data_IF_181617205988
#
_entry.id   IF_181617205988
#
_cell.length_a   1.000
_cell.length_b   1.000
_cell.length_c   1.000
_cell.angle_alpha   90.00
_cell.angle_beta   90.00
_cell.angle_gamma   90.00
#
_symmetry.space_group_name_H-M   'P 1'
#
loop_
_entity.id
_entity.type
_entity.pdbx_description
1 polymer ?
#
# COMPACT_ATOMS: atom_id res chain seq x y z
N UNK A 1 -13.52 -11.52 36.93
CA UNK A 1 -13.79 -12.52 37.09
C UNK A 1 -12.90 -13.47 37.83
N UNK A 2 -13.49 -14.75 38.53
CA UNK A 2 -12.94 -14.84 39.62
C UNK A 2 -13.03 -16.54 39.59
N UNK A 3 -11.76 -16.89 39.00
CA UNK A 3 -11.26 -18.73 38.26
C UNK A 3 -11.58 -19.29 39.96
N UNK A 4 -12.05 -20.36 39.74
CA UNK A 4 -12.51 -21.66 41.11
C UNK A 4 -11.27 -22.83 40.94
N UNK A 5 -10.89 -22.94 42.34
CA UNK A 5 -9.68 -24.15 42.34
C UNK A 5 -10.32 -25.31 41.85
N UNK A 6 -11.39 -25.34 41.60
CA UNK A 6 -11.95 -26.89 40.40
C UNK A 6 -11.73 -26.41 39.12
N UNK A 7 -11.76 -25.46 38.54
CA UNK A 7 -11.30 -24.81 37.28
C UNK A 7 -10.14 -25.14 36.76
N UNK A 8 -9.00 -24.53 38.07
CA UNK A 8 -7.57 -25.00 37.93
C UNK A 8 -7.11 -26.46 38.06
N UNK A 9 -7.56 -26.92 38.46
CA UNK A 9 -7.52 -28.69 38.99
C UNK A 9 -8.20 -29.25 37.33
N UNK A 10 -9.15 -29.00 36.77
CA UNK A 10 -9.79 -29.27 35.29
C UNK A 10 -8.63 -29.06 34.18
N UNK A 11 -7.96 -27.61 34.36
CA UNK A 11 -6.70 -27.31 33.56
C UNK A 11 -5.48 -27.88 33.42
N UNK A 12 -4.97 -28.27 34.67
CA UNK A 12 -3.81 -28.97 34.84
C UNK A 12 -4.01 -30.27 34.28
N UNK A 13 -5.11 -30.84 34.81
CA UNK A 13 -5.48 -32.29 34.39
C UNK A 13 -5.77 -32.14 32.67
N UNK A 14 -5.98 -31.67 31.67
CA UNK A 14 -5.97 -31.21 30.44
C UNK A 14 -4.76 -30.93 30.02
N UNK A 15 -3.85 -30.38 30.36
CA UNK A 15 -2.63 -29.91 30.17
C UNK A 15 -1.87 -31.28 30.40
N UNK A 16 -1.82 -32.28 31.28
CA UNK A 16 -0.87 -32.98 31.59
C UNK A 16 -0.80 -34.01 30.68
N UNK A 17 -2.09 -34.49 29.78
CA UNK A 17 -2.05 -35.27 28.66
C UNK A 17 -1.37 -34.82 27.85
N UNK A 18 -0.11 -35.24 26.98
CA UNK A 18 0.41 -34.99 25.71
C UNK A 18 -0.16 -34.83 24.65
N UNK A 19 -1.16 -35.45 24.33
CA UNK A 19 -2.34 -35.93 23.62
C UNK A 19 -3.16 -34.67 23.30
N UNK A 20 -3.53 -34.26 24.83
CA UNK A 20 -4.85 -32.85 24.59
C UNK A 20 -3.80 -31.30 24.43
N UNK A 21 -2.62 -31.61 25.05
CA UNK A 21 -2.13 -30.62 24.89
C UNK A 21 -1.63 -29.79 23.31
N UNK A 22 -1.36 -31.33 22.58
CA UNK A 22 -1.10 -31.03 21.17
C UNK A 22 -2.45 -30.37 20.54
N UNK A 23 -3.48 -31.40 20.97
CA UNK A 23 -4.89 -30.97 20.08
C UNK A 23 -5.16 -29.20 20.62
N UNK A 24 -4.88 -28.35 21.78
CA UNK A 24 -4.73 -27.48 21.98
C UNK A 24 -3.76 -26.66 21.93
N UNK A 25 -2.47 -26.67 21.32
CA UNK A 25 -1.60 -26.13 20.62
C UNK A 25 -2.24 -25.96 18.95
N UNK A 26 -2.69 -27.33 18.79
CA UNK A 26 -3.30 -27.05 17.22
C UNK A 26 -3.99 -26.39 16.92
N UNK A 27 -5.38 -26.22 18.08
CA UNK A 27 -6.39 -25.26 18.39
C UNK A 27 -5.91 -23.94 18.21
N UNK A 28 -5.18 -23.79 19.10
CA UNK A 28 -4.90 -22.37 19.04
C UNK A 28 -3.90 -21.81 18.14
N UNK A 29 -3.26 -22.74 17.31
CA UNK A 29 -2.15 -22.27 16.11
C UNK A 29 -3.16 -22.04 14.98
N UNK A 30 -4.24 -22.42 14.73
CA UNK A 30 -5.52 -22.88 13.97
C UNK A 30 -6.37 -21.44 14.01
N UNK A 31 -6.77 -21.44 15.32
CA UNK A 31 -7.24 -19.99 15.53
C UNK A 31 -6.18 -18.76 14.98
N UNK A 32 -5.10 -18.76 15.85
CA UNK A 32 -4.06 -17.75 15.24
C UNK A 32 -4.20 -17.79 13.57
N UNK A 33 -4.31 -18.63 12.86
CA UNK A 33 -4.04 -18.21 11.32
C UNK A 33 -5.68 -17.97 10.87
N UNK A 34 -6.76 -18.16 11.71
CA UNK A 34 -7.88 -17.95 11.06
C UNK A 34 -8.10 -16.35 11.47
N UNK A 35 -7.43 -15.69 12.57
CA UNK A 35 -7.53 -14.15 13.18
C UNK A 35 -6.32 -13.66 12.42
N UNK A 36 -5.87 -14.10 11.37
CA UNK A 36 -4.67 -13.22 10.91
C UNK A 36 -5.18 -11.87 9.57
N UNK A 37 -5.39 -11.05 10.25
CA UNK A 37 -5.68 -9.89 9.29
C UNK A 37 -4.79 -8.97 8.74
N UNK A 38 -4.03 -9.55 7.30
CA UNK A 38 -3.04 -9.19 6.41
C UNK A 38 -3.14 -7.10 6.14
N UNK A 39 -4.13 -7.00 6.63
CA UNK A 39 -4.11 -5.45 6.32
C UNK A 39 -3.75 -4.52 7.80
N UNK A 40 -2.26 -4.51 7.47
CA UNK A 40 -1.93 -3.34 8.21
C UNK A 40 -2.09 -1.83 8.29
N UNK A 41 -2.96 -1.43 8.96
CA UNK A 41 -3.26 -0.17 8.61
C UNK A 41 -2.15 0.94 9.70
N UNK A 42 -1.00 1.70 9.13
CA UNK A 42 -0.10 2.38 9.52
C UNK A 42 -0.52 4.16 9.43
N UNK A 43 -0.90 4.89 10.60
CA UNK A 43 -0.82 6.05 10.95
C UNK A 43 0.59 7.09 10.72
N UNK A 44 0.97 7.90 9.08
CA UNK A 44 2.33 8.01 9.32
C UNK A 44 2.30 9.25 9.05
N UNK A 45 3.49 10.35 9.09
CA UNK A 45 3.45 11.87 8.18
C UNK A 45 3.90 11.66 7.33
N UNK A 46 3.73 12.00 6.09
CA UNK A 46 4.38 12.29 5.14
C UNK A 46 5.36 13.74 5.15
N UNK A 47 6.69 13.09 5.02
CA UNK A 47 8.33 14.07 5.08
C UNK A 47 9.18 14.45 4.00
N UNK A 48 8.55 13.45 2.96
CA UNK A 48 9.32 14.05 1.39
C UNK A 48 8.61 13.48 0.62
N UNK A 49 8.39 13.58 -0.24
CA UNK A 49 7.45 13.26 -1.92
C UNK A 49 8.88 12.88 -2.85
N UNK A 50 8.86 11.73 -3.08
CA UNK A 50 10.20 11.43 -4.20
C UNK A 50 10.14 11.72 -5.75
N UNK A 51 8.87 10.78 -5.74
CA UNK A 51 8.15 10.98 -7.12
C UNK A 51 6.14 10.87 -7.34
N UNK A 52 5.81 10.67 -8.71
CA UNK A 52 4.61 10.56 -8.24
C UNK A 52 3.92 9.65 -8.11
N UNK A 53 4.93 8.22 -7.59
CA UNK A 53 3.95 6.94 -6.82
C UNK A 53 4.90 6.81 -5.75
N UNK A 54 5.80 7.87 -5.33
CA UNK A 54 6.54 7.41 -4.23
C UNK A 54 6.87 8.66 -3.22
N UNK A 55 6.66 8.04 -1.81
CA UNK A 55 6.81 8.91 -0.84
C UNK A 55 8.07 7.93 0.31
N UNK A 56 8.55 9.32 1.29
CA UNK A 56 8.95 9.05 2.26
C UNK A 56 8.11 9.82 3.75
N UNK A 57 7.73 8.99 4.20
CA UNK A 57 6.30 8.85 5.50
C UNK A 57 7.82 8.36 7.23
N UNK A 58 7.46 9.33 8.28
CA UNK A 58 7.54 8.93 9.22
C UNK A 58 6.72 8.76 10.51
N UNK A 59 7.03 7.22 10.67
CA UNK A 59 6.12 6.13 11.63
C UNK A 59 7.15 6.10 13.03
N UNK A 60 6.34 6.94 13.97
CA UNK A 60 7.25 6.90 15.33
C UNK A 60 8.40 7.59 15.07
N UNK A 61 9.88 7.13 15.20
CA UNK A 61 11.29 7.51 15.17
C UNK A 61 11.74 6.50 14.10
N UNK A 62 11.00 6.22 13.17
CA UNK A 62 11.14 5.25 11.93
C UNK A 62 11.04 6.30 10.66
N UNK A 63 11.95 6.19 9.43
CA UNK A 63 11.52 6.66 8.19
C UNK A 63 11.27 5.55 7.13
N UNK A 64 10.20 5.52 6.67
CA UNK A 64 9.87 4.19 5.88
C UNK A 64 9.53 5.18 4.58
N UNK A 65 10.22 3.86 3.43
CA UNK A 65 9.75 4.27 2.19
C UNK A 65 8.29 3.79 1.46
N UNK A 66 7.87 4.58 0.67
CA UNK A 66 6.47 4.21 0.76
C UNK A 66 6.16 3.88 -1.13
N UNK A 67 6.07 3.11 -1.84
CA UNK A 67 5.49 3.19 -3.43
C UNK A 67 3.88 2.97 -3.20
N UNK A 68 3.41 3.62 -3.77
CA UNK A 68 1.44 3.55 -4.11
C UNK A 68 1.24 2.63 -5.09
N UNK A 69 0.92 1.25 -4.44
CA UNK A 69 -0.03 0.07 -4.89
C UNK A 69 -0.80 0.36 -5.77
N UNK A 70 -1.01 -0.09 -6.58
CA UNK A 70 -1.61 -0.07 -7.66
C UNK A 70 -1.62 0.69 -8.88
N UNK A 71 -0.59 1.46 -8.94
CA UNK A 71 -0.40 2.40 -9.70
C UNK A 71 1.32 2.75 -10.45
N UNK A 72 1.25 3.20 -11.17
CA UNK A 72 2.45 3.79 -11.93
C UNK A 72 2.66 4.87 -12.21
N UNK A 73 3.40 5.43 -12.03
CA UNK A 73 3.39 7.41 -12.22
C UNK A 73 4.50 7.70 -13.24
N UNK A 74 4.58 8.37 -14.09
CA UNK A 74 5.63 8.75 -14.72
C UNK A 74 6.74 9.21 -14.32
N UNK A 75 7.68 8.75 -14.58
CA UNK A 75 9.13 9.13 -13.98
C UNK A 75 10.01 10.31 -14.27
N UNK A 76 10.92 10.81 -13.25
CA UNK A 76 10.67 12.38 -13.00
C UNK A 76 11.08 13.07 -14.42
N UNK A 77 12.14 12.11 -15.36
CA UNK A 77 12.48 12.85 -16.27
C UNK A 77 11.68 12.31 -17.60
N UNK A 78 10.42 11.43 -17.90
CA UNK A 78 9.57 11.15 -18.33
C UNK A 78 8.58 12.56 -18.72
N UNK A 79 7.87 12.71 -19.79
CA UNK A 79 6.96 13.69 -19.78
C UNK A 79 5.88 12.55 -19.06
N UNK A 80 5.34 14.46 -18.12
CA UNK A 80 4.33 14.37 -16.86
C UNK A 80 5.15 14.27 -15.55
N UNK A 81 6.26 13.63 -15.27
CA UNK A 81 7.10 13.21 -14.04
C UNK A 81 6.97 14.18 -13.36
N UNK A 82 7.49 15.31 -13.31
CA UNK A 82 7.22 16.47 -12.69
C UNK A 82 6.12 17.23 -12.45
N UNK A 83 5.42 17.18 -13.02
CA UNK A 83 3.74 17.64 -12.67
C UNK A 83 3.09 16.47 -12.03
N UNK A 84 3.52 15.13 -12.12
CA UNK A 84 2.58 13.98 -11.10
C UNK A 84 3.72 14.37 -9.57
N UNK A 85 4.79 14.51 -9.69
CA UNK A 85 5.23 14.56 -8.49
C UNK A 85 4.97 15.57 -7.29
N UNK A 86 4.42 17.28 -8.84
CA UNK A 86 4.15 18.45 -7.79
C UNK A 86 2.48 18.09 -7.46
N UNK A 87 2.17 17.75 -8.30
CA UNK A 87 0.50 17.12 -7.76
C UNK A 87 0.55 15.98 -6.44
N UNK A 88 1.22 15.03 -6.26
CA UNK A 88 1.44 14.51 -5.14
C UNK A 88 1.93 14.96 -3.79
N UNK A 89 2.65 15.93 -4.35
CA UNK A 89 3.78 16.64 -3.48
C UNK A 89 2.59 17.92 -2.94
N UNK A 90 1.79 18.44 -3.48
CA UNK A 90 0.74 19.59 -2.92
C UNK A 90 -0.86 18.79 -2.39
N UNK A 91 -0.80 17.57 -2.54
CA UNK A 91 -1.41 16.15 -1.64
C UNK A 91 -1.69 15.87 -0.41
N UNK A 92 -0.24 15.40 -0.20
CA UNK A 92 -0.09 14.60 0.99
C UNK A 92 1.59 15.40 1.58
N UNK A 93 2.23 16.48 1.31
CA UNK A 93 3.45 17.14 2.09
C UNK A 93 3.03 17.13 3.19
N UNK A 94 3.62 16.75 4.46
CA UNK A 94 3.30 17.29 6.02
C UNK A 94 2.23 17.21 6.37
N UNK A 95 1.21 16.14 5.86
CA UNK A 95 0.30 15.29 6.60
C UNK A 95 0.15 14.28 6.72
N UNK A 96 -0.31 14.07 7.75
CA UNK A 96 -0.45 12.42 8.70
C UNK A 96 -1.91 11.88 7.50
N UNK A 97 -1.67 10.84 6.78
CA UNK A 97 -1.83 9.72 6.23
C UNK A 97 -2.07 8.47 6.78
N UNK A 98 -3.13 7.78 6.49
CA UNK A 98 -3.43 6.17 7.07
C UNK A 98 -2.50 5.31 5.79
N UNK A 99 -1.62 4.40 5.87
CA UNK A 99 -1.05 3.56 4.54
C UNK A 99 -1.81 1.99 5.49
N UNK A 100 -2.54 1.22 3.87
CA UNK A 100 -2.93 0.32 4.15
C UNK A 100 -2.16 -0.51 3.26
N UNK A 101 -1.50 -1.45 4.16
CA UNK A 101 -0.25 -2.17 3.73
C UNK A 101 -0.63 -3.22 2.81
N UNK A 102 -0.23 -3.67 1.44
CA UNK A 102 -0.29 -4.67 0.86
C UNK A 102 0.53 -5.54 1.22
N UNK A 103 1.84 -5.05 0.92
CA UNK A 103 3.16 -6.07 0.24
C UNK A 103 4.61 -5.00 0.17
N UNK A 104 5.45 -5.56 0.62
CA UNK A 104 7.08 -5.17 0.34
C UNK A 104 7.54 -5.06 -0.80
N UNK A 105 8.39 -4.57 -1.76
CA UNK A 105 8.90 -4.59 -3.10
C UNK A 105 10.36 -5.40 -2.81
N UNK A 106 11.22 -6.12 -3.98
CA UNK A 106 12.17 -6.36 -3.61
C UNK A 106 13.67 -5.10 -3.53
N UNK A 107 13.09 -3.51 -3.28
CA UNK A 107 13.80 -3.06 -3.22
C UNK A 107 13.47 -2.26 -1.61
N UNK A 108 12.78 -3.40 -0.90
CA UNK A 108 12.42 -2.74 0.42
C UNK A 108 11.24 -1.60 0.62
N UNK A 109 10.50 -0.99 -0.34
CA UNK A 109 9.54 0.00 -0.34
C UNK A 109 8.72 -0.71 0.29
N UNK A 110 8.01 -0.15 1.24
CA UNK A 110 6.45 -0.98 1.40
C UNK A 110 5.64 -0.56 0.28
N UNK A 111 4.54 -1.21 -0.10
CA UNK A 111 3.46 -1.11 -1.47
C UNK A 111 2.89 -0.65 -0.25
N UNK A 112 1.40 0.46 -0.67
CA UNK A 112 0.42 0.43 0.44
C UNK A 112 -0.76 1.53 -0.33
N UNK A 113 -1.85 1.12 0.04
CA UNK A 113 -2.81 2.57 -0.63
C UNK A 113 -3.20 3.31 0.57
N UNK A 114 -2.52 4.41 0.04
CA UNK A 114 -2.68 5.84 1.12
C UNK A 114 -4.04 6.60 1.02
N UNK A 115 -4.53 7.03 2.33
CA UNK A 115 -5.71 7.31 2.38
C UNK A 115 -5.21 9.07 3.06
N UNK A 116 -5.83 9.82 2.91
CA UNK A 116 -5.62 11.54 3.72
C UNK A 116 -7.05 11.64 3.87
N UNK A 117 -7.73 11.81 4.94
CA UNK A 117 -9.37 11.90 5.66
C UNK A 117 -10.43 11.21 4.50
N UNK A 118 -10.04 9.77 5.06
CA UNK A 118 -10.56 8.82 4.00
C UNK A 118 -10.62 8.82 2.70
N UNK A 119 -9.94 9.75 1.70
CA UNK A 119 -9.75 9.91 0.51
C UNK A 119 -8.36 9.09 0.31
N UNK A 120 -8.75 7.84 -1.05
CA UNK A 120 -7.60 7.11 -1.89
C UNK A 120 -6.65 7.77 -2.28
N UNK A 121 -5.56 8.03 -2.25
CA UNK A 121 -4.80 8.99 -3.38
C UNK A 121 -4.39 8.37 -4.26
N UNK A 122 -4.21 7.17 -4.44
CA UNK A 122 -3.76 6.56 -5.35
C UNK A 122 -4.92 6.32 -6.77
N UNK A 123 -6.27 6.24 -6.02
CA UNK A 123 -7.56 6.22 -6.85
C UNK A 123 -7.08 8.04 -7.55
N UNK A 124 -6.89 9.16 -6.84
CA UNK A 124 -6.76 10.57 -7.22
C UNK A 124 -5.77 11.01 -7.68
N UNK A 125 -4.42 9.83 -8.12
CA UNK A 125 -3.37 10.29 -8.66
C UNK A 125 -3.78 9.96 -10.15
N UNK A 126 -4.62 8.66 -10.50
CA UNK A 126 -4.56 7.96 -11.41
C UNK A 126 -6.18 8.92 -12.21
N UNK A 127 -7.02 9.38 -11.28
CA UNK A 127 -8.61 9.99 -11.80
C UNK A 127 -8.34 11.44 -12.46
N UNK A 128 -6.52 12.14 -11.72
CA UNK A 128 -6.36 13.66 -12.17
C UNK A 128 -5.31 12.74 -13.61
N UNK A 129 -4.72 11.65 -13.83
CA UNK A 129 -3.95 11.86 -15.08
C UNK A 129 -2.62 11.94 -14.65
N UNK A 130 -2.53 11.71 -13.32
CA UNK A 130 -0.92 11.41 -12.90
C UNK A 130 -0.17 10.44 -12.90
N UNK A 131 -1.15 9.45 -13.01
CA UNK A 131 -0.15 7.72 -12.70
C UNK A 131 -0.91 6.73 -13.37
N UNK A 132 -0.31 5.90 -14.09
CA UNK A 132 -1.39 4.72 -15.19
C UNK A 132 -1.64 4.02 -13.61
N UNK A 133 -2.91 3.63 -14.16
CA UNK A 133 -3.62 1.84 -13.38
C UNK A 133 -2.42 1.16 -13.59
N UNK A 134 -2.24 0.53 -12.85
CA UNK A 134 -0.65 -0.53 -12.92
C UNK A 134 -1.25 -1.88 -13.09
N UNK A 135 -1.77 -2.44 -14.17
CA UNK A 135 -2.79 -3.19 -14.84
C UNK A 135 -1.96 -5.09 -14.84
N UNK A 136 -0.75 -4.41 -14.27
CA UNK A 136 0.22 -5.64 -14.29
C UNK A 136 0.32 -6.36 -13.04
N UNK A 137 -0.49 -6.16 -12.07
CA UNK A 137 -0.29 -6.10 -10.70
C UNK A 137 -1.32 -6.41 -10.01
N UNK A 138 -2.79 -5.45 -10.23
CA UNK A 138 -4.06 -5.31 -10.04
C UNK A 138 -5.08 -4.87 -10.95
N UNK A 139 -6.16 -4.74 -10.98
CA UNK A 139 -7.52 -4.46 -11.69
C UNK A 139 -7.78 -2.99 -10.78
N UNK A 140 -6.73 -2.68 -10.31
CA UNK A 140 -7.61 -0.99 -9.20
C UNK A 140 -7.62 0.22 -10.28
N UNK A 141 -8.23 1.37 -10.37
CA UNK A 141 -8.33 2.27 -10.63
C UNK A 141 -8.31 2.21 -12.10
N UNK A 142 -8.94 0.92 -13.23
CA UNK A 142 -8.95 1.30 -14.28
C UNK A 142 -10.14 2.34 -14.68
N UNK A 143 -11.30 1.96 -14.00
CA UNK A 143 -11.98 3.26 -14.29
C UNK A 143 -12.01 4.56 -13.97
N UNK A 144 -11.17 4.93 -13.11
CA UNK A 144 -10.41 6.25 -13.25
C UNK A 144 -9.58 6.49 -14.13
N UNK A 145 -8.71 5.46 -14.51
CA UNK A 145 -7.82 5.90 -15.40
C UNK A 145 -8.53 5.92 -16.89
N UNK A 146 -9.77 5.53 -17.09
CA UNK A 146 -10.45 5.23 -18.19
C UNK A 146 -11.09 6.87 -18.38
N UNK A 147 -11.55 7.59 -16.99
CA UNK A 147 -11.96 8.66 -16.46
C UNK A 147 -11.36 9.87 -16.86
N UNK A 148 -9.99 9.66 -16.33
CA UNK A 148 -8.70 10.68 -16.88
C UNK A 148 -8.89 11.07 -18.38
N UNK A 149 -8.89 9.40 -19.36
CA UNK A 149 -8.76 9.91 -20.08
C UNK A 149 -9.81 10.17 -21.41
N UNK A 150 -10.98 10.05 -20.82
CA UNK A 150 -12.10 10.58 -21.57
C UNK A 150 -12.19 12.29 -21.41
N UNK A 151 -11.46 12.64 -20.54
CA UNK A 151 -11.74 14.36 -20.06
C UNK A 151 -10.42 14.80 -20.29
N UNK A 152 -9.46 13.89 -20.65
CA UNK A 152 -7.81 14.23 -21.50
C UNK A 152 -7.15 15.41 -20.52
N UNK A 153 -7.32 14.21 -18.68
CA UNK A 153 -6.58 14.87 -17.71
C UNK A 153 -5.15 14.53 -17.66
N UNK A 154 -3.98 15.34 -17.08
CA UNK A 154 -2.57 15.63 -16.90
C UNK A 154 -2.19 14.85 -18.03
N UNK A 155 -1.39 13.55 -18.41
CA UNK A 155 -0.75 12.97 -19.13
C UNK A 155 -1.83 12.24 -20.26
N UNK A 156 -3.14 12.49 -20.37
CA UNK A 156 -3.79 11.81 -20.97
C UNK A 156 -4.43 13.17 -22.17
N UNK A 157 -3.77 14.43 -22.37
CA UNK A 157 -4.11 15.81 -22.62
C UNK A 157 -3.17 15.32 -23.85
N UNK A 158 -1.86 14.01 -23.74
CA UNK A 158 -1.25 13.87 -25.06
C UNK A 158 -1.68 13.06 -25.88
N UNK A 159 -1.52 13.25 -26.72
CA UNK A 159 -2.33 12.13 -28.05
C UNK A 159 -1.75 10.91 -27.49
N UNK A 160 -0.38 10.82 -27.59
CA UNK A 160 0.81 9.38 -27.25
C UNK A 160 1.67 9.06 -26.03
N UNK A 161 0.62 9.35 -24.46
CA UNK A 161 1.58 9.10 -23.35
C UNK A 161 2.10 7.88 -23.59
N UNK A 162 3.38 7.55 -22.97
CA UNK A 162 4.10 6.53 -22.80
C UNK A 162 3.75 5.70 -21.44
N UNK A 163 3.66 4.85 -21.28
CA UNK A 163 3.77 4.13 -20.29
C UNK A 163 5.06 3.97 -19.21
N UNK A 164 5.09 4.27 -17.61
CA UNK A 164 6.90 4.39 -17.16
C UNK A 164 7.37 2.55 -17.03
N UNK A 165 7.04 1.95 -17.59
CA UNK A 165 7.23 0.34 -17.98
C UNK A 165 7.89 0.16 -19.15
N UNK A 166 7.04 0.91 -20.04
CA UNK A 166 7.41 1.36 -21.40
C UNK A 166 8.58 1.93 -21.73
N UNK A 167 8.52 3.11 -21.12
CA UNK A 167 9.58 4.49 -20.72
C UNK A 167 11.31 3.74 -20.14
N UNK A 168 11.08 3.01 -19.49
CA UNK A 168 11.90 2.46 -18.85
C UNK A 168 12.89 1.31 -19.65
N UNK A 169 12.06 0.41 -20.61
CA UNK A 169 13.02 -0.03 -21.45
C UNK A 169 13.53 0.44 -22.18
N UNK A 170 13.04 1.82 -22.93
CA UNK A 170 13.61 2.50 -24.08
C UNK A 170 15.12 2.81 -23.75
N UNK A 171 15.18 3.41 -22.22
CA UNK A 171 16.21 4.00 -21.82
C UNK A 171 17.36 3.04 -21.60
N UNK A 172 16.80 1.69 -20.99
CA UNK A 172 17.87 0.81 -20.67
C UNK A 172 18.76 0.26 -21.90
N UNK A 173 18.34 0.26 -23.17
CA UNK A 173 18.92 0.12 -24.68
C UNK A 173 19.50 1.02 -25.12
N UNK A 174 19.73 2.13 -24.73
CA UNK A 174 20.65 3.08 -25.08
C UNK A 174 21.92 3.11 -24.47
#
# INVERSE_FOLDING_TARGET
MKISIKQIKILINLIKDPKKLLIILFLFAFAYVLNYDDNSYINAKVSHVVDGDTIEAKFENEKLKIRLFGIDAPESDQAYGKMATQFLNAIVLNKEVVLNIKDEDKYGRILAIMYLNDKDINQVMVKNGFAWAYEYYSDLYVNEQNYAKENKKGLWVDENPIEPYKWRKQIRLK
#
